data_IF_548448344955
#
_entry.id   IF_548448344955
#
_cell.length_a   1.000
_cell.length_b   1.000
_cell.length_c   1.000
_cell.angle_alpha   90.00
_cell.angle_beta   90.00
_cell.angle_gamma   90.00
#
_symmetry.space_group_name_H-M   'P 1'
#
loop_
_entity.id
_entity.type
_entity.pdbx_description
1 polymer ?
#
# COMPACT_ATOMS: atom_id res chain seq x y z
N UNK A 1 -1.10 28.07 -0.65
CA UNK A 1 -0.91 28.78 -1.86
C UNK A 1 -2.84 28.90 -2.92
N UNK A 2 -3.20 29.98 -3.14
CA UNK A 2 -4.90 29.63 -3.50
C UNK A 2 -4.64 28.25 -4.09
N UNK A 3 -3.69 27.90 -5.56
CA UNK A 3 -4.03 26.74 -6.36
C UNK A 3 -3.80 25.63 -5.49
N UNK A 4 -3.32 25.11 -4.39
CA UNK A 4 -3.33 24.02 -3.41
C UNK A 4 -4.66 23.95 -3.06
N UNK A 5 -5.14 24.85 -2.70
CA UNK A 5 -6.83 25.50 -2.12
C UNK A 5 -7.79 24.71 -2.79
N UNK A 6 -7.75 25.49 -3.88
CA UNK A 6 -8.46 25.22 -5.24
C UNK A 6 -8.88 23.79 -5.44
N UNK A 7 -7.44 22.83 -5.52
CA UNK A 7 -7.61 21.89 -6.16
C UNK A 7 -7.73 20.96 -4.80
N UNK A 8 -7.43 20.86 -3.48
CA UNK A 8 -7.82 20.29 -2.66
C UNK A 8 -9.82 19.89 -2.48
N UNK A 9 -10.01 21.69 -2.47
CA UNK A 9 -11.54 21.77 -2.83
C UNK A 9 -12.46 20.79 -3.66
N UNK A 10 -11.97 21.41 -5.24
CA UNK A 10 -12.31 20.61 -6.27
C UNK A 10 -12.05 18.90 -6.13
N UNK A 11 -10.83 18.39 -5.53
CA UNK A 11 -10.92 16.78 -5.17
C UNK A 11 -11.58 16.36 -4.00
N UNK A 12 -12.19 16.99 -3.09
CA UNK A 12 -12.99 16.88 -1.90
C UNK A 12 -14.21 16.75 -2.59
N UNK A 13 -14.93 17.19 -3.01
CA UNK A 13 -15.94 17.58 -4.00
C UNK A 13 -16.06 16.57 -4.91
N UNK A 14 -15.56 15.82 -5.84
CA UNK A 14 -15.45 15.13 -6.76
C UNK A 14 -15.38 13.79 -6.00
N UNK A 15 -14.58 13.73 -5.13
CA UNK A 15 -14.25 12.16 -4.50
C UNK A 15 -14.15 12.23 -2.67
N UNK A 16 -15.89 12.43 -2.46
CA UNK A 16 -16.26 13.07 -0.96
C UNK A 16 -15.84 11.88 0.17
N UNK A 17 -15.31 11.37 0.66
CA UNK A 17 -14.89 10.56 1.84
C UNK A 17 -13.88 9.57 1.40
N UNK A 18 -13.58 9.66 0.22
CA UNK A 18 -12.09 8.66 -0.51
C UNK A 18 -10.50 9.72 0.10
N UNK A 19 -10.44 10.83 0.20
CA UNK A 19 -9.48 11.43 0.76
C UNK A 19 -9.15 12.67 1.69
N UNK A 20 -8.79 12.86 3.01
CA UNK A 20 -8.48 13.99 3.52
C UNK A 20 -7.42 14.96 2.41
N UNK A 21 -7.14 16.12 3.05
CA UNK A 21 -5.91 17.11 2.37
C UNK A 21 -5.47 17.67 3.94
N UNK A 22 -4.06 17.49 3.95
CA UNK A 22 -3.20 18.18 4.98
C UNK A 22 -2.60 19.40 4.48
N UNK A 23 -2.71 20.24 5.04
CA UNK A 23 -1.90 21.57 5.13
C UNK A 23 -1.08 22.14 6.35
N UNK A 24 0.28 22.66 6.32
CA UNK A 24 0.63 22.90 8.03
C UNK A 24 0.02 23.73 8.74
N UNK A 25 -0.68 24.36 8.24
CA UNK A 25 -1.61 25.50 8.46
C UNK A 25 -3.47 25.35 8.59
N UNK A 26 -3.75 24.23 8.20
CA UNK A 26 -5.00 23.91 8.23
C UNK A 26 -5.47 23.20 9.72
N UNK A 27 -6.25 23.97 10.39
CA UNK A 27 -6.50 23.27 11.54
C UNK A 27 -7.47 22.10 11.65
N UNK A 28 -8.16 21.49 10.28
CA UNK A 28 -8.75 20.25 10.01
C UNK A 28 -7.62 19.37 10.72
N UNK A 29 -6.07 19.33 10.38
CA UNK A 29 -4.92 18.88 10.22
C UNK A 29 -5.19 17.68 11.78
N UNK A 30 -5.36 18.28 12.98
CA UNK A 30 -5.59 17.34 14.33
C UNK A 30 -6.45 16.63 13.89
N UNK A 31 -7.90 16.67 13.59
CA UNK A 31 -8.62 16.08 12.87
C UNK A 31 -8.80 14.39 12.47
N UNK A 32 -7.39 15.00 11.57
CA UNK A 32 -7.33 14.45 10.40
C UNK A 32 -6.07 13.28 11.21
N UNK A 33 -5.06 13.70 11.52
CA UNK A 33 -4.10 12.90 12.89
C UNK A 33 -4.63 12.08 13.86
N UNK A 34 -5.86 12.62 14.21
CA UNK A 34 -7.16 11.84 15.63
C UNK A 34 -7.41 10.34 14.59
N UNK A 35 -8.16 10.61 13.62
CA UNK A 35 -8.74 9.69 12.45
C UNK A 35 -7.85 8.48 12.19
N UNK A 36 -6.32 8.72 11.94
CA UNK A 36 -5.50 8.35 11.45
C UNK A 36 -3.84 8.27 12.39
N UNK A 37 -4.56 7.36 13.37
CA UNK A 37 -3.17 7.39 14.42
C UNK A 37 -1.90 6.99 14.27
N UNK A 38 -1.74 6.10 13.07
CA UNK A 38 -0.16 5.78 12.70
C UNK A 38 -0.03 7.01 12.16
N UNK A 39 -0.22 7.95 11.46
CA UNK A 39 0.14 9.01 10.71
C UNK A 39 1.09 9.82 11.98
N UNK A 40 0.60 10.02 13.22
CA UNK A 40 1.35 10.94 13.91
C UNK A 40 3.04 10.88 14.43
N UNK A 41 3.80 9.85 13.84
CA UNK A 41 5.03 10.02 13.90
C UNK A 41 5.56 10.53 12.41
N UNK A 42 4.76 10.27 11.31
CA UNK A 42 4.82 10.80 10.28
C UNK A 42 4.67 12.70 9.38
N UNK A 43 4.44 12.88 10.91
CA UNK A 43 3.45 13.98 11.25
C UNK A 43 4.47 15.47 10.23
N UNK A 44 5.75 15.35 10.16
CA UNK A 44 6.67 16.17 9.04
C UNK A 44 6.74 16.01 7.67
N UNK A 45 6.05 14.66 7.32
CA UNK A 45 6.37 14.47 6.34
C UNK A 45 4.76 14.76 5.15
N UNK A 46 3.95 14.53 5.99
CA UNK A 46 2.09 15.13 5.73
C UNK A 46 2.46 16.29 5.70
N UNK A 47 2.54 17.34 7.13
CA UNK A 47 2.81 18.60 6.81
C UNK A 47 3.81 19.59 6.37
N UNK A 48 3.30 20.13 5.23
CA UNK A 48 4.67 20.70 4.30
C UNK A 48 4.20 22.11 4.29
N UNK A 49 5.59 23.34 4.33
CA UNK A 49 4.88 24.60 4.46
C UNK A 49 4.52 24.94 3.07
N UNK A 50 3.41 25.39 2.18
CA UNK A 50 3.07 25.62 0.97
C UNK A 50 2.60 24.28 0.38
N UNK A 51 2.94 23.06 0.95
CA UNK A 51 2.70 22.30 -0.04
C UNK A 51 1.47 21.58 0.59
N UNK A 52 0.88 20.66 -0.24
CA UNK A 52 -0.58 19.39 0.22
C UNK A 52 -0.29 18.26 0.15
N UNK A 53 -0.78 17.27 1.04
CA UNK A 53 -0.44 16.35 1.61
C UNK A 53 -1.83 15.32 1.27
N UNK A 54 -2.37 14.61 0.39
CA UNK A 54 -3.52 13.66 0.73
C UNK A 54 -3.32 12.64 1.56
N UNK A 55 -4.39 12.42 2.11
CA UNK A 55 -4.45 11.52 3.69
C UNK A 55 -5.79 10.39 2.99
N UNK A 56 -5.61 9.32 2.28
CA UNK A 56 -6.31 8.40 1.97
C UNK A 56 -7.31 7.60 3.18
N UNK A 57 -8.53 7.31 2.65
CA UNK A 57 -9.07 7.04 4.04
C UNK A 57 -8.24 5.10 5.04
N UNK A 58 -7.10 4.74 3.90
CA UNK A 58 -6.45 3.81 4.38
C UNK A 58 -5.67 3.97 5.42
N UNK A 59 -5.33 5.60 5.71
CA UNK A 59 -3.71 6.06 6.34
C UNK A 59 -2.64 5.75 5.42
N UNK A 60 -2.78 5.70 4.33
CA UNK A 60 -1.84 6.20 3.37
C UNK A 60 -1.32 7.51 3.00
N UNK A 61 -0.55 7.60 3.07
CA UNK A 61 -0.61 9.74 2.31
C UNK A 61 0.30 9.58 1.42
N UNK A 62 0.06 10.47 0.30
CA UNK A 62 0.48 10.93 -0.86
C UNK A 62 0.91 12.60 -0.60
N UNK A 63 2.39 12.47 -0.57
CA UNK A 63 2.49 13.65 -0.28
C UNK A 63 2.92 14.70 -1.48
N UNK A 64 2.92 15.89 -1.49
CA UNK A 64 3.25 16.86 -2.72
C UNK A 64 2.13 16.60 -4.13
N UNK A 65 1.05 16.07 -3.50
CA UNK A 65 -0.19 16.13 -4.58
C UNK A 65 -0.20 17.08 -5.35
N UNK A 66 0.12 17.59 -5.01
CA UNK A 66 0.27 19.14 -6.48
C UNK A 66 1.41 18.96 -7.22
N UNK A 67 2.44 18.75 -7.17
CA UNK A 67 3.68 18.19 -7.79
C UNK A 67 2.90 17.21 -8.65
N UNK A 68 2.70 16.10 -8.55
CA UNK A 68 2.10 15.06 -9.30
C UNK A 68 0.18 14.64 -9.08
N UNK A 69 -0.82 15.61 -9.72
CA UNK A 69 -1.52 15.31 -9.45
C UNK A 69 -2.56 14.06 -9.79
N UNK A 70 -2.02 13.74 -10.79
CA UNK A 70 -2.39 12.58 -11.78
C UNK A 70 -2.18 10.97 -10.83
N UNK A 71 -1.38 10.87 -10.24
CA UNK A 71 -1.02 10.06 -9.46
C UNK A 71 -2.19 9.90 -8.12
N UNK A 72 -2.60 10.76 -7.93
CA UNK A 72 -3.75 10.99 -6.43
C UNK A 72 -5.28 10.80 -7.39
N UNK A 73 -5.07 11.33 -8.22
CA UNK A 73 -6.59 11.07 -9.22
C UNK A 73 -6.86 9.48 -9.88
N UNK A 74 -5.90 9.01 -10.32
CA UNK A 74 -5.42 7.75 -10.30
C UNK A 74 -6.09 6.27 -9.28
N UNK A 75 -5.37 6.83 -8.27
CA UNK A 75 -5.67 6.33 -6.96
C UNK A 75 -7.69 6.53 -6.53
N UNK A 76 -7.88 7.73 -6.45
CA UNK A 76 -9.16 8.19 -5.86
C UNK A 76 -9.98 7.57 -6.83
N UNK A 77 -10.07 7.46 -8.67
CA UNK A 77 -10.87 6.62 -9.38
C UNK A 77 -10.52 5.30 -8.87
N UNK A 78 -9.16 4.86 -8.64
CA UNK A 78 -9.34 3.25 -8.25
C UNK A 78 -9.99 2.93 -7.73
N UNK A 79 -9.88 3.60 -5.98
CA UNK A 79 -10.58 3.65 -5.01
C UNK A 79 -12.22 3.20 -5.48
N UNK A 80 -12.91 4.32 -6.24
CA UNK A 80 -14.28 4.36 -6.51
C UNK A 80 -14.76 3.70 -7.70
N UNK A 81 -13.90 2.62 -8.35
CA UNK A 81 -14.65 1.86 -9.21
C UNK A 81 -14.28 0.24 -8.73
N UNK A 82 -13.06 0.11 -8.09
CA UNK A 82 -12.78 -0.97 -6.58
C UNK A 82 -13.51 -1.64 -6.09
N UNK A 83 -14.63 -2.77 -6.41
CA UNK A 83 -14.80 -2.88 -5.31
C UNK A 83 -13.99 -4.47 -4.74
N UNK A 84 -14.58 -4.77 -3.00
CA UNK A 84 -14.38 -5.99 -2.51
C UNK A 84 -15.19 -7.00 -3.34
N UNK A 85 -13.81 -7.64 -3.07
CA UNK A 85 -14.84 -9.42 -3.58
C UNK A 85 -16.38 -9.77 -2.65
N UNK A 86 -17.16 -10.22 -3.16
CA UNK A 86 -18.15 -10.75 -2.25
C UNK A 86 -17.44 -12.16 -1.40
N UNK A 87 -18.09 -12.03 -0.47
CA UNK A 87 -17.39 -13.25 0.76
C UNK A 87 -17.58 -14.75 0.57
N UNK A 88 -18.10 -14.80 -0.67
CA UNK A 88 -18.22 -16.26 -1.15
C UNK A 88 -17.04 -16.73 -2.15
N UNK A 89 -16.34 -15.45 -2.87
CA UNK A 89 -14.76 -15.67 -3.29
C UNK A 89 -14.31 -15.51 -2.86
N UNK A 90 -13.97 -14.61 -1.05
CA UNK A 90 -12.90 -15.09 -0.61
C UNK A 90 -12.61 -16.13 -0.02
N UNK A 91 -13.38 -16.69 0.47
CA UNK A 91 -13.83 -18.10 0.85
C UNK A 91 -13.31 -19.27 0.06
N UNK A 92 -13.77 -18.85 -1.19
CA UNK A 92 -12.99 -19.89 -2.29
C UNK A 92 -11.68 -19.61 -2.62
N UNK A 93 -11.33 -18.58 -2.66
CA UNK A 93 -9.67 -18.72 -3.30
C UNK A 93 -9.11 -18.75 -1.36
N UNK A 94 -9.45 -19.00 -0.26
CA UNK A 94 -8.89 -19.36 0.88
C UNK A 94 -9.02 -20.49 1.11
N UNK A 95 -9.92 -21.74 0.77
CA UNK A 95 -9.88 -22.68 0.75
C UNK A 95 -8.87 -23.18 -0.78
N UNK A 96 -9.02 -22.68 -1.54
CA UNK A 96 -8.30 -23.69 -3.01
C UNK A 96 -7.03 -23.53 -3.00
N UNK A 97 -6.45 -22.51 -2.49
CA UNK A 97 -4.93 -21.39 -2.87
C UNK A 97 -4.25 -21.36 -1.47
N UNK A 98 -5.02 -20.48 -0.46
CA UNK A 98 -3.99 -20.06 1.18
C UNK A 98 -3.73 -21.16 1.80
N UNK A 99 -5.00 -21.79 2.05
CA UNK A 99 -5.15 -22.79 3.13
C UNK A 99 -4.12 -23.96 3.12
N UNK A 100 -4.38 -24.83 1.50
CA UNK A 100 -3.15 -25.32 1.22
C UNK A 100 -2.11 -24.98 0.81
N UNK A 101 -1.34 -24.08 0.85
CA UNK A 101 -0.12 -23.26 0.45
C UNK A 101 0.01 -23.30 1.99
N UNK A 102 -0.54 -22.48 3.17
CA UNK A 102 -0.57 -22.81 4.77
C UNK A 102 -0.12 -24.43 5.17
N UNK A 103 -0.88 -25.08 4.90
CA UNK A 103 -0.28 -26.72 5.37
C UNK A 103 0.88 -26.95 4.96
N UNK A 104 1.06 -26.49 3.47
CA UNK A 104 2.63 -27.03 2.93
C UNK A 104 3.34 -26.21 3.51
N UNK A 105 3.67 -25.34 3.97
CA UNK A 105 4.11 -24.51 4.73
C UNK A 105 4.81 -24.89 6.48
N UNK A 106 3.76 -25.36 6.87
CA UNK A 106 3.50 -26.25 8.56
C UNK A 106 3.95 -27.98 8.11
N UNK A 107 4.49 -28.02 6.62
CA UNK A 107 4.82 -29.79 7.19
C UNK A 107 6.64 -29.52 7.19
N UNK A 108 7.47 -28.72 7.41
CA UNK A 108 8.83 -28.06 7.96
C UNK A 108 9.83 -28.45 6.97
N UNK A 109 9.40 -27.92 5.70
CA UNK A 109 10.14 -27.83 4.74
C UNK A 109 10.78 -26.60 4.57
N UNK A 110 12.03 -26.40 4.88
CA UNK A 110 12.86 -25.18 4.93
C UNK A 110 12.34 -24.38 3.84
N UNK A 111 12.26 -24.94 2.61
CA UNK A 111 11.87 -24.46 1.18
C UNK A 111 10.38 -24.98 0.62
N UNK A 112 9.33 -24.81 1.21
CA UNK A 112 8.17 -25.44 1.19
C UNK A 112 7.31 -25.15 -0.21
N UNK A 113 7.86 -23.65 -0.37
CA UNK A 113 7.00 -22.99 -1.55
C UNK A 113 8.06 -23.38 -3.16
N UNK A 114 9.11 -24.19 -3.07
CA UNK A 114 9.65 -24.89 -4.04
C UNK A 114 9.07 -26.39 -3.74
N UNK A 115 8.28 -26.92 -3.08
CA UNK A 115 7.57 -27.95 -3.38
C UNK A 115 6.85 -28.19 -4.26
N UNK A 116 6.91 -29.45 -4.93
CA UNK A 116 6.16 -29.55 -6.36
C UNK A 116 4.16 -28.97 -6.44
N UNK A 117 3.77 -29.17 -4.89
CA UNK A 117 2.52 -29.25 -4.30
C UNK A 117 1.98 -27.18 -4.28
N UNK A 118 3.06 -26.87 -4.03
CA UNK A 118 3.19 -25.43 -4.08
C UNK A 118 3.26 -25.03 -5.20
N UNK A 119 3.82 -25.35 -6.00
CA UNK A 119 4.22 -24.69 -7.36
C UNK A 119 2.62 -24.81 -8.17
N UNK A 120 2.21 -26.11 -8.24
CA UNK A 120 1.11 -26.16 -9.03
C UNK A 120 0.01 -25.30 -8.54
N UNK A 121 0.03 -25.25 -6.68
CA UNK A 121 -1.35 -24.22 -6.57
C UNK A 121 -0.72 -22.75 -6.72
N UNK A 122 0.23 -22.47 -6.76
CA UNK A 122 0.91 -21.06 -7.36
C UNK A 122 0.23 -20.65 -9.15
N UNK A 123 0.73 -22.10 -9.63
CA UNK A 123 0.22 -21.56 -11.08
C UNK A 123 -1.17 -21.64 -11.28
N UNK A 124 -2.05 -22.54 -10.77
CA UNK A 124 -3.37 -22.24 -10.71
C UNK A 124 -3.67 -21.12 -10.39
N UNK A 125 -3.65 -20.61 -9.63
CA UNK A 125 -4.20 -19.39 -9.31
C UNK A 125 -3.05 -18.11 -10.28
N UNK A 126 -2.10 -18.35 -10.83
CA UNK A 126 -1.85 -17.43 -11.39
C UNK A 126 -2.59 -17.29 -12.63
N UNK A 127 -3.21 -18.56 -13.15
CA UNK A 127 -3.75 -19.04 -14.30
C UNK A 127 -5.12 -18.56 -14.17
N UNK A 128 -5.83 -18.74 -13.03
CA UNK A 128 -7.03 -18.58 -12.56
C UNK A 128 -7.18 -16.86 -12.23
N UNK A 129 -6.83 -16.56 -11.51
CA UNK A 129 -7.05 -14.96 -11.09
C UNK A 129 -5.71 -14.03 -11.14
N UNK A 130 -4.96 -14.57 -12.06
CA UNK A 130 -3.75 -13.40 -12.23
C UNK A 130 -2.92 -12.90 -11.34
N UNK A 131 -2.67 -13.71 -10.18
CA UNK A 131 -2.51 -13.08 -9.24
C UNK A 131 -1.87 -14.62 -8.50
N UNK A 132 -0.81 -14.62 -7.45
CA UNK A 132 -0.90 -15.34 -6.54
C UNK A 132 -0.27 -14.83 -4.90
N UNK A 133 -0.43 -15.11 -3.80
CA UNK A 133 0.18 -14.80 -3.29
C UNK A 133 0.66 -15.58 -1.88
N UNK A 134 1.79 -15.61 -1.53
CA UNK A 134 3.02 -16.85 -1.36
C UNK A 134 3.32 -15.76 0.08
N UNK A 135 2.72 -16.37 1.38
CA UNK A 135 3.33 -15.65 3.17
C UNK A 135 4.43 -17.00 3.42
N UNK A 136 5.32 -16.03 3.93
CA UNK A 136 6.50 -16.61 5.14
C UNK A 136 7.19 -17.72 4.19
N UNK A 137 7.63 -17.13 2.58
CA UNK A 137 8.42 -17.34 2.12
C UNK A 137 9.98 -17.21 2.49
N UNK A 138 10.48 -16.20 3.29
CA UNK A 138 11.77 -16.18 4.07
C UNK A 138 11.16 -15.87 5.51
N UNK A 139 12.41 -16.55 5.95
CA UNK A 139 12.86 -16.64 7.90
C UNK A 139 12.71 -14.90 7.88
N UNK A 140 11.87 -15.05 9.09
CA UNK A 140 12.54 -13.74 9.60
C UNK A 140 13.70 -12.85 9.70
N UNK A 141 14.39 -13.97 9.74
CA UNK A 141 16.19 -13.58 10.15
C UNK A 141 16.60 -13.25 8.58
N UNK A 142 16.00 -13.76 7.52
CA UNK A 142 16.50 -13.56 6.41
C UNK A 142 16.05 -12.22 5.62
N UNK A 143 14.76 -12.05 5.55
CA UNK A 143 13.91 -10.72 5.45
C UNK A 143 15.11 -9.46 6.44
N UNK A 144 14.97 -9.67 7.99
CA UNK A 144 15.88 -8.58 8.31
C UNK A 144 17.18 -8.30 7.43
N UNK A 145 17.74 -9.35 7.66
CA UNK A 145 19.31 -9.29 6.77
C UNK A 145 19.07 -8.63 5.17
N UNK A 146 17.98 -8.79 4.72
CA UNK A 146 17.43 -8.39 3.32
C UNK A 146 17.32 -6.80 3.42
N UNK A 147 16.46 -6.51 4.78
CA UNK A 147 16.30 -5.15 5.22
C UNK A 147 17.44 -4.29 5.47
N UNK A 148 18.39 -4.75 6.21
CA UNK A 148 19.41 -3.72 6.30
C UNK A 148 20.47 -3.45 5.29
N UNK A 149 20.53 -4.72 4.43
CA UNK A 149 21.51 -4.51 3.14
C UNK A 149 20.46 -3.22 2.16
N UNK A 150 19.27 -3.23 2.02
CA UNK A 150 18.52 -2.07 1.17
C UNK A 150 18.61 -1.04 1.73
N UNK A 151 18.52 -0.72 3.02
CA UNK A 151 18.43 0.30 3.42
C UNK A 151 20.17 0.76 3.41
N UNK A 152 20.65 0.15 3.95
CA UNK A 152 22.66 0.12 3.65
C UNK A 152 22.98 1.07 2.14
N UNK A 153 22.88 -0.46 1.15
CA UNK A 153 22.62 0.18 -0.34
C UNK A 153 21.80 1.84 -0.48
N UNK A 154 20.58 1.98 -0.07
CA UNK A 154 19.84 2.98 -0.37
C UNK A 154 20.67 4.34 0.31
N UNK A 155 21.33 4.53 1.19
CA UNK A 155 22.31 5.28 2.16
C UNK A 155 23.42 5.80 1.48
N UNK A 156 23.79 4.52 0.52
CA UNK A 156 25.25 4.50 -0.45
C UNK A 156 25.40 5.04 -1.38
N UNK A 157 23.85 5.29 -1.66
CA UNK A 157 23.28 5.72 -3.25
C UNK A 157 23.54 4.87 -4.56
N UNK A 158 23.50 3.24 -4.30
CA UNK A 158 23.82 2.50 -4.72
C UNK A 158 22.31 1.50 -5.13
N UNK A 159 21.65 1.50 -4.59
CA UNK A 159 20.22 1.30 -4.44
C UNK A 159 19.58 3.04 -4.89
N UNK A 160 18.79 3.05 -6.37
CA UNK A 160 17.79 4.21 -5.71
C UNK A 160 16.49 3.62 -5.27
N UNK A 161 15.32 4.89 -4.59
CA UNK A 161 14.81 4.71 -4.25
C UNK A 161 13.88 3.80 -4.91
N UNK A 162 13.08 2.83 -4.86
CA UNK A 162 11.58 1.73 -6.03
C UNK A 162 11.35 3.19 -6.80
N UNK A 163 11.12 3.26 -8.03
CA UNK A 163 10.48 3.89 -9.03
C UNK A 163 9.27 3.27 -8.54
N UNK A 164 8.32 4.18 -7.88
CA UNK A 164 6.98 4.04 -7.43
C UNK A 164 6.65 4.51 -9.49
N UNK A 165 6.20 3.35 -9.68
CA UNK A 165 5.88 4.19 -11.32
C UNK A 165 4.52 4.98 -11.04
N UNK A 166 5.16 5.77 -11.73
CA UNK A 166 4.27 6.97 -11.36
C UNK A 166 2.98 7.31 -12.52
#
# INVERSE_FOLDING_TARGET
>A
DGRSAAMARALRHEFPGLCGFAELHDPALEDLLARHPGLRDSRRHICREGGLSAVLASGVFVSRCEEHPKVLLFELLYRRTVRLPPEAAVAELEASFVKPLQQLRQSGHLRWWLHPGALRLVAASLARNCFAVVDGLLPEAELERLRGTAEQLFRERQMRAGIEEQ
#
